data_IF_875880947590
#
_entry.id   IF_875880947590
#
_cell.length_a   1.000
_cell.length_b   1.000
_cell.length_c   1.000
_cell.angle_alpha   90.00
_cell.angle_beta   90.00
_cell.angle_gamma   90.00
#
_symmetry.space_group_name_H-M   'P 1'
#
loop_
_entity.id
_entity.type
_entity.pdbx_description
1 polymer ?
#
# COMPACT_ATOMS: atom_id res chain seq x y z
N UNK A 1 17.57 -41.54 -44.98
CA UNK A 1 16.45 -41.16 -44.07
C UNK A 1 16.53 -40.38 -42.83
N UNK A 2 15.85 -39.40 -42.94
CA UNK A 2 16.11 -38.29 -42.17
C UNK A 2 14.55 -37.99 -41.45
N UNK A 3 15.15 -38.06 -39.54
CA UNK A 3 14.34 -37.84 -38.90
C UNK A 3 15.01 -36.78 -38.09
N UNK A 4 13.84 -35.63 -38.43
CA UNK A 4 14.16 -34.12 -37.34
C UNK A 4 13.37 -34.25 -36.24
N UNK A 5 13.86 -33.47 -35.30
CA UNK A 5 13.10 -33.53 -34.30
C UNK A 5 11.85 -32.27 -34.19
N UNK A 6 10.47 -32.41 -34.82
CA UNK A 6 10.16 -31.25 -34.45
C UNK A 6 10.24 -30.25 -33.45
N UNK A 7 10.50 -29.42 -33.78
CA UNK A 7 10.56 -27.65 -32.64
C UNK A 7 9.39 -27.52 -32.61
N UNK A 8 8.59 -27.73 -31.35
CA UNK A 8 7.49 -27.42 -30.93
C UNK A 8 7.61 -26.44 -30.23
N UNK A 9 7.80 -25.33 -30.83
CA UNK A 9 7.40 -24.07 -30.22
C UNK A 9 6.23 -24.06 -29.28
N UNK A 10 5.83 -23.23 -28.03
CA UNK A 10 4.61 -23.06 -27.91
C UNK A 10 4.12 -21.59 -28.06
N UNK A 11 3.05 -21.75 -28.52
CA UNK A 11 2.13 -20.51 -28.97
C UNK A 11 2.13 -20.15 -27.51
N UNK A 12 3.15 -19.21 -27.51
CA UNK A 12 3.03 -17.80 -25.87
C UNK A 12 1.59 -17.04 -26.34
N UNK A 13 1.13 -17.27 -25.43
CA UNK A 13 -0.05 -16.62 -24.69
C UNK A 13 0.35 -14.86 -24.49
N UNK A 14 -0.27 -14.33 -25.06
CA UNK A 14 0.00 -12.70 -24.97
C UNK A 14 0.21 -12.42 -23.11
N UNK A 15 -0.04 -13.31 -21.91
CA UNK A 15 -0.62 -13.24 -20.69
C UNK A 15 1.41 -13.99 -20.17
N UNK A 16 1.85 -15.02 -21.41
CA UNK A 16 2.90 -15.16 -20.79
C UNK A 16 3.94 -14.55 -21.39
N UNK A 17 3.80 -13.45 -22.61
CA UNK A 17 4.65 -12.85 -23.54
C UNK A 17 5.04 -11.39 -22.08
N UNK A 18 3.45 -11.26 -21.37
CA UNK A 18 3.98 -9.99 -20.39
C UNK A 18 4.59 -10.26 -19.58
N UNK A 19 4.41 -11.38 -18.97
CA UNK A 19 5.08 -12.01 -17.79
C UNK A 19 6.82 -11.68 -18.05
N UNK A 20 7.46 -12.41 -19.14
CA UNK A 20 8.19 -12.30 -19.92
C UNK A 20 9.35 -11.18 -20.17
N UNK A 21 8.19 -10.26 -20.53
CA UNK A 21 8.83 -8.91 -20.58
C UNK A 21 8.98 -7.59 -19.65
N UNK A 22 8.21 -8.46 -17.91
CA UNK A 22 8.48 -7.43 -16.86
C UNK A 22 9.47 -7.05 -16.35
N UNK A 23 9.84 -6.16 -16.22
CA UNK A 23 10.83 -5.37 -15.83
C UNK A 23 11.53 -6.31 -14.68
N UNK A 24 13.08 -6.76 -14.80
CA UNK A 24 13.65 -7.44 -14.10
C UNK A 24 13.63 -6.59 -12.62
N UNK A 25 13.10 -6.63 -11.71
CA UNK A 25 13.29 -5.49 -10.62
C UNK A 25 12.26 -6.18 -9.05
N UNK A 26 12.35 -6.21 -8.25
CA UNK A 26 11.42 -6.34 -7.07
C UNK A 26 10.03 -5.73 -7.22
N UNK A 27 8.87 -6.82 -7.47
CA UNK A 27 7.68 -5.47 -7.21
C UNK A 27 7.15 -5.15 -5.88
N UNK A 28 7.05 -3.50 -5.64
CA UNK A 28 6.71 -3.13 -4.94
C UNK A 28 5.40 -2.71 -4.17
N UNK A 29 5.15 -3.28 -3.33
CA UNK A 29 3.66 -2.49 -2.70
C UNK A 29 3.88 -1.56 -1.66
N UNK A 30 3.46 -0.19 -1.82
CA UNK A 30 3.50 0.79 -0.79
C UNK A 30 2.40 1.07 -0.19
N UNK A 31 2.07 0.81 1.48
CA UNK A 31 1.33 0.89 2.22
C UNK A 31 1.12 2.15 3.32
N UNK A 32 0.11 3.00 2.66
CA UNK A 32 -0.26 4.35 3.49
C UNK A 32 -0.84 4.03 4.75
N UNK A 33 -0.54 4.82 6.00
CA UNK A 33 -1.03 5.00 6.90
C UNK A 33 -2.22 5.98 6.91
N UNK A 34 -3.56 5.46 7.86
CA UNK A 34 -4.10 5.96 7.44
C UNK A 34 -4.17 7.37 8.61
N UNK A 35 -5.44 8.21 8.74
CA UNK A 35 -5.18 9.51 9.78
C UNK A 35 -6.33 9.27 10.47
N UNK A 36 -6.39 9.75 11.64
CA UNK A 36 -7.98 9.45 12.57
C UNK A 36 -8.92 10.39 12.03
N UNK A 37 -8.45 11.58 11.60
CA UNK A 37 -9.32 12.35 11.19
C UNK A 37 -9.85 11.81 9.32
N UNK A 38 -11.03 11.84 9.58
CA UNK A 38 -12.04 11.16 7.98
C UNK A 38 -12.84 12.41 7.63
N UNK A 39 -13.39 11.93 6.38
CA UNK A 39 -13.83 13.04 5.30
C UNK A 39 -15.49 13.02 6.33
N UNK A 40 -16.42 12.30 6.42
CA UNK A 40 -16.79 12.11 7.37
C UNK A 40 -17.27 12.79 8.31
N UNK A 41 -15.77 13.26 9.14
CA UNK A 41 -15.79 14.10 10.56
C UNK A 41 -16.17 15.25 10.04
N UNK A 42 -16.49 15.67 8.99
CA UNK A 42 -16.99 17.16 8.59
C UNK A 42 -18.02 17.20 7.40
N UNK A 43 -18.37 16.10 6.59
CA UNK A 43 -19.37 15.33 5.40
C UNK A 43 -19.30 14.25 5.36
N UNK A 44 -20.93 13.86 5.60
CA UNK A 44 -21.43 12.47 5.78
C UNK A 44 -21.59 12.12 4.31
N UNK A 45 -20.87 12.17 3.48
CA UNK A 45 -21.33 12.05 1.82
C UNK A 45 -20.79 10.03 1.81
N UNK A 46 -21.55 9.52 1.10
CA UNK A 46 -21.32 8.60 0.91
C UNK A 46 -21.71 7.91 -0.61
N UNK A 47 -20.74 7.10 -1.33
CA UNK A 47 -19.77 6.01 -0.84
C UNK A 47 -18.55 7.10 -0.97
N UNK A 48 -17.71 6.40 -0.13
CA UNK A 48 -16.39 7.83 -0.46
C UNK A 48 -14.82 6.78 -0.42
N UNK A 49 -14.53 6.89 -1.64
CA UNK A 49 -13.22 6.56 -2.72
C UNK A 49 -12.47 6.81 -1.23
N UNK A 50 -11.41 5.52 -0.62
CA UNK A 50 -10.23 5.26 0.18
C UNK A 50 -9.45 6.42 -0.19
N UNK A 51 -8.89 6.43 -1.05
CA UNK A 51 -8.14 7.72 -1.55
C UNK A 51 -8.47 9.34 -0.89
N UNK A 52 -9.78 9.45 -0.73
CA UNK A 52 -10.62 10.47 0.15
C UNK A 52 -10.83 10.43 1.09
N UNK A 53 -10.87 9.59 1.48
CA UNK A 53 -11.54 8.88 3.32
C UNK A 53 -10.78 9.96 4.18
N UNK A 54 -8.91 9.60 4.24
CA UNK A 54 -8.27 10.04 5.44
C UNK A 54 -7.83 10.97 5.00
N UNK A 55 -8.37 12.41 6.00
CA UNK A 55 -7.63 13.88 5.88
C UNK A 55 -6.69 14.53 6.54
N UNK A 56 -6.24 13.93 7.89
CA UNK A 56 -5.02 13.84 8.24
C UNK A 56 -3.73 14.67 7.19
N UNK A 57 -2.62 15.65 7.76
CA UNK A 57 -2.14 16.55 6.71
C UNK A 57 -0.86 15.05 6.51
N UNK A 58 -0.56 14.63 7.83
CA UNK A 58 0.50 13.45 7.59
C UNK A 58 0.11 12.30 6.12
N UNK A 59 -0.97 11.55 6.62
CA UNK A 59 -1.67 10.84 5.80
C UNK A 59 -1.86 10.82 4.50
N UNK A 60 -2.48 12.68 4.40
CA UNK A 60 -2.78 12.98 2.91
C UNK A 60 -0.91 12.82 2.04
N UNK A 61 -0.02 13.54 2.79
CA UNK A 61 1.34 14.00 2.44
C UNK A 61 1.60 12.62 1.81
N UNK A 62 1.86 11.55 3.04
CA UNK A 62 2.01 9.29 2.45
C UNK A 62 0.85 8.98 1.00
N UNK A 63 -0.25 9.80 0.88
CA UNK A 63 -0.97 9.06 -0.13
C UNK A 63 -0.31 10.00 -1.20
N UNK A 64 -0.06 11.15 -1.67
CA UNK A 64 -0.06 11.52 -2.24
C UNK A 64 1.84 11.44 -2.74
N UNK A 65 2.72 11.04 -2.18
CA UNK A 65 4.00 10.54 -2.39
C UNK A 65 3.58 9.16 -2.66
N UNK A 66 3.06 8.43 -2.28
CA UNK A 66 2.41 6.90 -3.08
C UNK A 66 2.03 7.04 -4.40
N UNK A 67 1.13 8.01 -4.63
CA UNK A 67 0.28 8.61 -6.46
C UNK A 67 1.45 8.95 -7.08
N UNK A 68 2.62 9.33 -6.51
CA UNK A 68 3.44 9.79 -7.45
C UNK A 68 4.39 9.15 -7.44
N UNK A 69 5.01 7.71 -6.50
CA UNK A 69 5.93 7.04 -7.06
C UNK A 69 5.80 5.79 -6.93
N UNK A 70 4.33 5.22 -6.66
CA UNK A 70 3.86 3.62 -6.57
C UNK A 70 2.56 3.95 -7.45
N UNK A 71 2.27 4.38 -8.40
CA UNK A 71 1.05 4.39 -9.22
C UNK A 71 1.04 3.21 -9.39
N UNK A 72 -0.46 2.65 -9.14
CA UNK A 72 -1.35 1.31 -9.64
C UNK A 72 -0.80 0.33 -8.30
N UNK A 73 0.11 0.30 -7.61
CA UNK A 73 0.96 -0.68 -6.64
C UNK A 73 1.15 0.17 -5.07
N UNK A 74 -0.36 0.91 -4.98
CA UNK A 74 -0.17 1.37 -3.62
C UNK A 74 -1.67 1.34 -2.94
N UNK A 75 -1.38 0.99 -0.94
CA UNK A 75 -3.00 1.14 -1.05
C UNK A 75 -3.06 1.89 0.46
N UNK A 76 -4.01 2.19 0.90
CA UNK A 76 -4.14 2.33 2.37
C UNK A 76 -4.51 1.69 3.49
N UNK A 77 -4.04 1.55 4.30
CA UNK A 77 -4.65 0.55 5.50
C UNK A 77 -5.74 1.23 6.17
N UNK A 78 -7.29 0.42 5.81
CA UNK A 78 -8.22 1.08 7.14
C UNK A 78 -8.16 0.21 7.59
N UNK A 79 -8.87 0.93 8.69
CA UNK A 79 -9.04 -0.17 10.51
C UNK A 79 -9.73 -0.87 10.39
N UNK A 80 -11.02 -0.74 9.55
CA UNK A 80 -12.34 -1.43 9.23
C UNK A 80 -12.31 -2.57 8.27
N UNK A 81 -11.78 -1.82 7.02
CA UNK A 81 -11.81 -2.19 5.64
C UNK A 81 -10.28 -3.29 5.22
N UNK A 82 -9.99 -3.31 5.96
CA UNK A 82 -7.96 -3.77 5.71
C UNK A 82 -7.26 -2.62 5.32
N UNK A 83 -6.33 -3.74 4.09
CA UNK A 83 -5.93 -3.23 2.71
C UNK A 83 -6.80 -2.11 1.82
N UNK A 84 -6.69 -0.99 1.21
CA UNK A 84 -7.36 -0.69 0.29
C UNK A 84 -6.93 -0.05 -0.56
N UNK A 85 -7.43 -0.48 -2.00
CA UNK A 85 -6.75 0.43 -3.03
C UNK A 85 -7.29 1.72 -3.26
N UNK A 86 -6.49 2.64 -3.87
CA UNK A 86 -7.03 4.30 -3.86
C UNK A 86 -8.82 4.37 -4.26
N UNK A 87 -8.72 3.51 -5.47
CA UNK A 87 -9.80 3.74 -6.04
C UNK A 87 -11.37 2.96 -5.34
N UNK A 88 -11.15 1.96 -4.26
CA UNK A 88 -12.08 1.15 -3.45
C UNK A 88 -12.78 2.51 -2.65
N UNK A 89 -14.24 1.95 -2.34
CA UNK A 89 -14.79 2.32 -1.60
C UNK A 89 -15.09 2.47 -0.19
N UNK A 90 -15.53 2.95 0.68
CA UNK A 90 -15.65 2.59 1.94
C UNK A 90 -17.17 2.99 1.59
N UNK A 91 -18.55 2.18 2.31
CA UNK A 91 -19.70 2.22 1.78
C UNK A 91 -20.76 3.11 3.12
N UNK A 92 -20.14 3.16 4.28
CA UNK A 92 -20.28 3.47 5.23
C UNK A 92 -19.24 4.22 6.24
N UNK A 93 -19.80 5.08 7.33
CA UNK A 93 -18.82 5.45 8.15
C UNK A 93 -18.58 4.31 9.56
N UNK A 94 -17.61 4.90 9.73
CA UNK A 94 -16.82 3.86 10.89
C UNK A 94 -16.56 4.88 11.67
N UNK A 95 -15.87 4.62 13.15
CA UNK A 95 -15.24 4.79 14.32
C UNK A 95 -14.13 3.96 14.34
N UNK A 96 -13.64 2.99 14.27
CA UNK A 96 -12.23 2.73 14.11
C UNK A 96 -11.12 3.01 13.76
N UNK A 97 -10.26 2.88 15.13
CA UNK A 97 -8.95 3.85 14.91
C UNK A 97 -7.73 3.20 14.80
N UNK A 98 -6.78 2.89 13.70
CA UNK A 98 -5.66 2.03 13.99
C UNK A 98 -4.50 1.64 15.32
N UNK A 99 -4.97 2.47 15.80
CA UNK A 99 -4.39 2.50 17.11
C UNK A 99 -4.78 2.23 18.41
N UNK A 100 -6.09 2.70 18.80
CA UNK A 100 -6.81 2.69 19.55
C UNK A 100 -7.77 1.18 20.09
N UNK A 101 -6.87 -0.20 20.44
CA UNK A 101 -7.73 -1.22 20.82
C UNK A 101 -8.84 -1.31 21.10
N UNK A 102 -9.56 -0.12 22.04
CA UNK A 102 -11.02 -0.22 22.31
C UNK A 102 -12.20 0.01 21.10
N UNK A 103 -11.32 1.04 20.13
CA UNK A 103 -12.41 0.75 18.94
C UNK A 103 -12.81 -0.50 18.09
N UNK A 104 -12.11 -1.06 18.45
CA UNK A 104 -11.94 -2.65 17.71
C UNK A 104 -11.58 -2.62 15.98
N UNK A 105 -10.53 -2.13 15.79
CA UNK A 105 -9.68 -2.19 14.30
C UNK A 105 -9.59 -3.75 14.35
N UNK A 106 -9.13 -3.63 12.78
CA UNK A 106 -8.88 -4.87 12.23
C UNK A 106 -7.15 -5.31 13.31
N UNK A 107 -6.92 -6.65 13.52
CA UNK A 107 -5.83 -7.24 14.20
C UNK A 107 -5.05 -7.82 13.31
N UNK A 108 -3.59 -7.76 13.34
CA UNK A 108 -1.95 -8.18 12.54
C UNK A 108 -2.66 -9.28 11.98
N UNK A 109 -3.60 -10.18 13.09
CA UNK A 109 -3.74 -11.83 11.82
C UNK A 109 -5.10 -11.53 11.19
N UNK A 110 -5.88 -10.88 11.08
CA UNK A 110 -7.13 -10.39 10.20
C UNK A 110 -6.07 -9.54 9.05
N UNK A 111 -5.24 -8.56 9.54
CA UNK A 111 -4.60 -7.97 8.46
C UNK A 111 -3.92 -9.06 7.31
N UNK A 112 -3.02 -10.11 7.61
CA UNK A 112 -2.54 -11.17 7.27
C UNK A 112 -3.03 -11.73 6.59
N UNK A 113 -4.35 -12.47 7.09
CA UNK A 113 -5.06 -13.05 6.30
C UNK A 113 -6.11 -12.29 4.76
N UNK A 114 -6.03 -10.79 4.74
CA UNK A 114 -6.20 -10.50 4.17
C UNK A 114 -5.57 -9.99 3.03
N UNK A 115 -4.51 -9.58 3.65
CA UNK A 115 -2.94 -9.65 2.67
C UNK A 115 -2.73 -10.49 1.36
N UNK A 116 -3.29 -11.89 1.96
CA UNK A 116 -2.96 -13.37 0.96
C UNK A 116 -4.35 -13.03 0.30
N UNK A 117 -5.82 -12.65 1.36
CA UNK A 117 -6.81 -13.07 0.28
C UNK A 117 -6.53 -11.84 -1.21
N UNK A 118 -5.90 -11.05 -1.06
CA UNK A 118 -5.93 -10.29 -2.02
C UNK A 118 -4.28 -10.05 -2.84
N UNK A 119 -3.76 -10.94 -2.61
CA UNK A 119 -2.26 -11.26 -3.27
C UNK A 119 -1.45 -10.05 -2.98
N UNK A 120 -1.72 -9.34 -1.76
CA UNK A 120 -0.45 -8.49 -1.60
C UNK A 120 0.89 -8.80 -1.30
N UNK A 121 0.68 -10.36 -1.03
CA UNK A 121 1.84 -11.23 -0.42
C UNK A 121 2.78 -11.74 -1.61
N UNK A 122 1.97 -11.24 -2.74
CA UNK A 122 2.47 -11.46 -4.01
C UNK A 122 3.68 -10.78 -4.46
N UNK A 123 3.64 -9.40 -3.54
CA UNK A 123 5.02 -8.69 -3.71
C UNK A 123 5.96 -9.14 -3.54
N UNK A 124 7.59 -8.65 -3.74
CA UNK A 124 8.60 -8.80 -3.47
C UNK A 124 8.78 -7.94 -2.07
N UNK A 125 8.38 -6.58 -1.84
CA UNK A 125 8.86 -5.94 -0.83
C UNK A 125 7.45 -5.22 -0.70
N UNK A 126 7.61 -4.75 0.63
CA UNK A 126 6.69 -3.90 1.49
C UNK A 126 6.94 -2.21 1.75
N UNK A 127 6.63 -1.08 1.23
CA UNK A 127 6.93 0.26 1.82
C UNK A 127 5.96 0.63 2.53
N UNK A 128 6.22 1.10 3.49
CA UNK A 128 5.56 0.99 4.92
C UNK A 128 5.81 3.02 4.80
N UNK A 129 4.65 3.40 4.79
CA UNK A 129 5.09 4.96 4.62
C UNK A 129 3.87 5.27 5.95
N UNK A 130 4.83 5.42 7.08
CA UNK A 130 4.08 5.71 8.43
C UNK A 130 5.23 6.24 9.30
N UNK A 131 5.01 6.54 10.61
CA UNK A 131 5.93 6.30 11.91
C UNK A 131 5.54 4.62 12.53
N UNK A 132 6.99 5.15 13.27
CA UNK A 132 7.47 3.90 13.97
C UNK A 132 6.74 2.40 14.59
N UNK A 133 5.27 2.53 14.92
CA UNK A 133 3.75 2.04 15.23
C UNK A 133 3.48 1.43 13.85
N UNK A 134 3.62 2.24 12.67
CA UNK A 134 2.80 1.60 11.16
C UNK A 134 3.91 0.58 11.05
N UNK A 135 5.17 0.96 10.98
CA UNK A 135 6.18 0.20 10.74
C UNK A 135 6.31 -1.17 11.35
N UNK A 136 6.06 -1.19 12.63
CA UNK A 136 6.43 -2.47 13.32
C UNK A 136 4.79 -3.36 12.97
N UNK A 137 3.78 -2.70 12.66
CA UNK A 137 2.28 -3.60 12.29
C UNK A 137 2.66 -3.91 10.94
N UNK A 138 3.55 -3.09 10.15
CA UNK A 138 3.43 -4.27 8.58
C UNK A 138 4.54 -5.28 9.00
N UNK A 139 5.91 -5.14 9.59
CA UNK A 139 6.63 -6.35 10.17
C UNK A 139 5.53 -7.57 10.19
N UNK A 140 5.36 -7.23 11.34
CA UNK A 140 4.07 -8.21 11.60
C UNK A 140 3.05 -9.14 10.70
N UNK A 141 2.17 -8.18 10.00
CA UNK A 141 1.42 -8.48 8.90
C UNK A 141 1.94 -8.76 7.72
N UNK A 142 3.33 -9.33 7.42
CA UNK A 142 3.89 -9.81 6.18
C UNK A 142 5.58 -9.90 6.71
N UNK A 143 5.00 -10.94 7.29
CA UNK A 143 6.26 -12.22 7.94
C UNK A 143 6.92 -12.38 6.53
N UNK A 144 8.29 -12.26 7.07
CA UNK A 144 9.28 -12.77 6.03
C UNK A 144 9.21 -12.10 4.87
N UNK A 145 8.65 -11.13 4.51
CA UNK A 145 9.18 -9.80 3.44
C UNK A 145 10.08 -8.81 3.91
N UNK A 146 10.47 -8.49 3.15
CA UNK A 146 11.66 -7.26 3.07
C UNK A 146 10.51 -5.82 3.15
N UNK A 147 9.86 -5.24 4.31
CA UNK A 147 9.58 -4.30 5.02
C UNK A 147 10.48 -3.00 4.50
N UNK A 148 10.31 -1.79 3.89
CA UNK A 148 11.17 -0.79 4.18
C UNK A 148 10.74 0.35 4.40
N UNK A 149 11.13 1.15 4.93
CA UNK A 149 10.38 2.66 6.23
C UNK A 149 11.31 3.77 5.34
N UNK A 150 10.55 4.40 4.49
CA UNK A 150 11.80 5.31 4.01
C UNK A 150 11.78 6.98 4.60
N UNK A 151 10.35 6.32 5.56
CA UNK A 151 11.00 7.47 6.89
C UNK A 151 10.88 7.53 8.19
N UNK A 152 11.77 6.42 8.19
CA UNK A 152 12.94 5.84 9.23
C UNK A 152 13.73 6.50 9.48
N UNK A 153 13.61 7.30 10.72
CA UNK A 153 15.23 8.11 11.37
C UNK A 153 15.24 9.75 10.53
N UNK A 154 13.86 10.26 10.09
CA UNK A 154 13.89 11.39 9.46
C UNK A 154 13.56 12.13 10.35
N UNK A 155 13.59 11.57 11.90
CA UNK A 155 13.00 12.98 12.91
C UNK A 155 11.22 12.83 13.34
N UNK A 156 11.26 14.12 13.63
CA UNK A 156 9.17 14.20 13.53
C UNK A 156 8.30 14.56 12.64
N UNK A 157 7.22 14.98 13.10
CA UNK A 157 5.82 14.21 11.94
C UNK A 157 6.27 15.74 10.63
N UNK A 158 6.59 16.61 11.53
CA UNK A 158 7.20 18.00 10.57
C UNK A 158 8.13 17.84 9.43
N UNK A 159 9.26 16.85 10.08
CA UNK A 159 10.30 16.25 9.41
C UNK A 159 10.19 15.48 8.08
N UNK A 160 9.23 14.21 8.58
CA UNK A 160 9.01 13.43 7.34
C UNK A 160 7.92 13.97 6.40
N UNK A 161 7.08 15.37 6.75
CA UNK A 161 5.56 15.59 5.78
C UNK A 161 6.90 16.62 4.86
N UNK A 162 8.00 17.24 5.47
CA UNK A 162 8.83 18.29 4.51
C UNK A 162 9.75 17.10 3.63
N UNK A 163 10.46 16.06 4.40
CA UNK A 163 10.70 14.75 3.24
C UNK A 163 10.06 14.60 2.63
N UNK A 164 8.74 13.80 2.33
CA UNK A 164 7.98 13.91 1.57
C UNK A 164 7.73 14.73 0.28
N UNK A 165 7.31 15.86 0.98
CA UNK A 165 7.43 17.45 0.08
C UNK A 165 8.59 17.27 -1.05
N UNK A 166 9.71 17.60 -0.35
CA UNK A 166 10.91 17.57 -1.16
C UNK A 166 11.00 16.32 -2.25
N UNK A 167 10.89 15.00 -2.08
CA UNK A 167 11.44 14.14 -3.02
C UNK A 167 10.16 14.55 -3.97
N UNK A 168 8.86 14.47 -3.17
CA UNK A 168 7.99 15.11 -4.38
C UNK A 168 8.34 16.04 -5.31
N UNK A 169 8.47 17.03 -4.84
CA UNK A 169 9.06 18.15 -5.84
C UNK A 169 9.90 18.12 -6.10
N UNK A 170 11.61 17.08 -6.11
CA UNK A 170 12.66 16.69 -7.09
C UNK A 170 11.70 15.59 -8.01
N UNK A 171 11.03 14.81 -7.53
CA UNK A 171 10.58 13.73 -8.69
C UNK A 171 11.89 12.53 -7.94
N UNK A 172 12.33 12.97 -7.03
CA UNK A 172 13.55 11.83 -6.46
C UNK A 172 12.44 11.07 -5.13
N UNK A 173 12.67 9.66 -5.51
CA UNK A 173 12.19 9.34 -4.29
C UNK A 173 12.85 8.84 -3.25
N UNK A 174 12.38 8.58 -1.94
CA UNK A 174 13.13 8.70 -0.69
C UNK A 174 13.85 7.30 -0.11
#
# INVERSE_FOLDING_TARGET
MASSPSSIAPEMGERTAFEYMRPIGPRTLCVVTPSERRIWDTSPEFPVRARRTYTGGFSRKCQSYAERFYRGHWCILDPCNGFMWPDEVIRRPHDRCLYRPETQPLTADQLREHSIRRKLDDFDAIIALGGMRFILLMEEVFPGKRVRAPLAGIGGIGEMMKALDDAIGTGRRL
#
